data_IF_691495369453
#
_entry.id   IF_691495369453
#
_cell.length_a   1.000
_cell.length_b   1.000
_cell.length_c   1.000
_cell.angle_alpha   90.00
_cell.angle_beta   90.00
_cell.angle_gamma   90.00
#
_symmetry.space_group_name_H-M   'P 1'
#
loop_
_entity.id
_entity.type
_entity.pdbx_description
1 polymer ?
#
# COMPACT_ATOMS: atom_id res chain seq x y z
N UNK A 1 7.96 -16.56 22.42
CA UNK A 1 7.30 -15.05 21.94
C UNK A 1 6.73 -14.83 20.40
N UNK A 2 5.75 -14.78 19.93
CA UNK A 2 5.44 -14.56 18.41
C UNK A 2 5.95 -12.77 18.42
N UNK A 3 7.03 -12.46 17.57
CA UNK A 3 7.11 -11.57 16.44
C UNK A 3 5.75 -10.64 16.05
N UNK A 4 5.57 -9.73 16.67
CA UNK A 4 4.35 -9.00 16.25
C UNK A 4 5.12 -8.21 14.74
N UNK A 5 4.77 -8.38 13.50
CA UNK A 5 4.79 -7.52 12.27
C UNK A 5 3.79 -6.19 12.28
N UNK A 6 4.35 -4.95 12.00
CA UNK A 6 3.52 -4.01 11.90
C UNK A 6 3.77 -3.52 10.86
N UNK A 7 2.64 -3.51 10.04
CA UNK A 7 2.18 -2.46 8.59
C UNK A 7 1.34 -1.28 8.97
N UNK A 8 1.97 -0.56 8.19
CA UNK A 8 1.32 0.98 8.29
C UNK A 8 1.84 1.71 6.71
N UNK A 9 1.54 2.98 6.68
CA UNK A 9 1.43 3.65 5.58
C UNK A 9 0.65 4.72 5.42
N UNK A 10 0.60 4.93 4.04
CA UNK A 10 -0.44 6.27 3.60
C UNK A 10 -0.66 5.75 2.09
N UNK A 11 -1.89 6.39 1.44
CA UNK A 11 -2.13 6.55 0.29
C UNK A 11 -2.43 7.67 0.24
N UNK A 12 -1.84 8.43 -1.14
CA UNK A 12 -2.40 9.38 -1.94
C UNK A 12 -3.01 9.45 -2.60
N UNK A 13 -4.21 10.32 -2.87
CA UNK A 13 -5.62 9.91 -3.12
C UNK A 13 -5.61 11.45 -3.49
N UNK A 14 -5.82 11.58 -5.19
CA UNK A 14 -6.66 12.76 -6.01
C UNK A 14 -7.81 12.92 -5.40
N UNK A 15 -8.20 13.92 -4.97
CA UNK A 15 -9.18 14.74 -4.75
C UNK A 15 -10.37 15.16 -5.28
N UNK A 16 -10.36 15.22 -6.72
CA UNK A 16 -11.16 15.51 -7.53
C UNK A 16 -12.18 14.00 -7.32
N UNK A 17 -11.74 12.77 -7.20
CA UNK A 17 -12.72 11.88 -7.11
C UNK A 17 -13.04 10.99 -5.80
N UNK A 18 -12.31 11.75 -4.89
CA UNK A 18 -13.15 11.58 -3.22
C UNK A 18 -14.35 10.58 -2.84
N UNK A 19 -15.43 11.05 -4.43
CA UNK A 19 -16.30 9.96 -3.89
C UNK A 19 -16.29 8.57 -4.46
N UNK A 20 -15.73 8.90 -5.81
CA UNK A 20 -15.22 6.96 -6.31
C UNK A 20 -14.25 6.25 -5.37
N UNK A 21 -13.31 7.22 -4.84
CA UNK A 21 -12.42 6.65 -3.48
C UNK A 21 -13.34 6.17 -2.13
N UNK A 22 -14.08 6.95 -1.67
CA UNK A 22 -14.78 6.14 -0.42
C UNK A 22 -15.51 4.96 -0.81
N UNK A 23 -16.21 5.02 -2.33
CA UNK A 23 -16.93 3.59 -2.45
C UNK A 23 -15.72 2.43 -2.66
N UNK A 24 -14.65 2.95 -3.72
CA UNK A 24 -13.78 2.13 -3.20
C UNK A 24 -13.45 1.58 -1.88
N UNK A 25 -13.04 2.37 -1.10
CA UNK A 25 -13.12 1.64 0.18
C UNK A 25 -14.00 0.89 0.93
N UNK A 26 -15.16 1.67 0.83
CA UNK A 26 -16.26 0.79 1.24
C UNK A 26 -16.44 -0.50 1.02
N UNK A 27 -16.72 -0.83 -0.61
CA UNK A 27 -16.39 -2.10 -1.34
C UNK A 27 -15.39 -2.68 -0.56
N UNK A 28 -14.22 -2.61 -0.10
CA UNK A 28 -12.92 -3.33 0.03
C UNK A 28 -12.98 -4.12 1.50
N UNK A 29 -13.24 -5.28 1.74
CA UNK A 29 -13.41 -6.44 2.73
C UNK A 29 -12.16 -6.28 3.60
N UNK A 30 -11.47 -5.35 3.91
CA UNK A 30 -10.25 -4.94 5.30
C UNK A 30 -11.15 -5.61 6.76
N UNK A 31 -12.27 -5.45 6.61
CA UNK A 31 -13.27 -5.19 7.53
C UNK A 31 -13.92 -6.93 8.16
N UNK A 32 -13.53 -7.87 7.98
CA UNK A 32 -14.46 -8.84 7.89
C UNK A 32 -13.49 -10.29 8.41
N UNK A 33 -12.00 -10.05 8.32
CA UNK A 33 -11.47 -11.39 8.91
C UNK A 33 -10.03 -11.44 8.77
N UNK A 34 -9.26 -11.29 10.18
CA UNK A 34 -8.04 -11.23 10.53
C UNK A 34 -7.18 -11.22 9.23
N UNK A 35 -5.95 -10.54 10.16
CA UNK A 35 -5.78 -9.51 10.68
C UNK A 35 -5.93 -8.17 10.70
N UNK A 36 -6.92 -7.66 9.85
CA UNK A 36 -7.19 -6.81 9.55
C UNK A 36 -8.58 -6.85 9.81
N UNK A 37 -8.57 -5.19 10.69
CA UNK A 37 -10.58 -5.20 10.72
C UNK A 37 -10.28 -3.12 11.12
N UNK A 38 -10.60 -2.55 10.16
CA UNK A 38 -10.85 -1.04 10.03
C UNK A 38 -9.01 -0.47 10.36
N UNK A 39 -7.81 -0.80 9.31
CA UNK A 39 -6.76 -0.28 9.45
C UNK A 39 -6.81 1.13 8.51
N UNK A 40 -7.86 1.72 7.97
CA UNK A 40 -7.92 2.59 7.27
C UNK A 40 -8.37 3.88 8.26
N UNK A 41 -7.30 4.68 8.38
CA UNK A 41 -7.44 6.34 9.07
C UNK A 41 -8.12 7.36 8.42
N UNK A 42 -8.78 8.44 9.18
CA UNK A 42 -9.34 9.27 8.17
C UNK A 42 -8.89 10.05 6.78
N UNK A 43 -9.38 10.37 6.18
CA UNK A 43 -9.07 11.01 4.90
C UNK A 43 -8.64 12.69 5.30
N UNK A 44 -6.68 12.83 5.23
CA UNK A 44 -6.93 13.83 5.42
C UNK A 44 -6.46 14.94 4.10
N UNK A 45 -7.37 15.82 3.72
CA UNK A 45 -7.64 17.04 2.58
C UNK A 45 -6.16 17.34 3.07
N UNK A 46 -5.32 17.82 1.81
CA UNK A 46 -4.60 18.40 1.95
C UNK A 46 -5.26 19.48 -0.09
N UNK A 47 -3.65 20.18 -0.36
CA UNK A 47 -4.42 21.34 -1.50
C UNK A 47 -3.89 20.54 -2.87
N UNK A 48 -3.06 19.80 -2.75
CA UNK A 48 -3.22 19.48 -4.34
C UNK A 48 -3.13 17.63 -4.22
N UNK A 49 -3.67 16.59 -3.14
CA UNK A 49 -3.61 15.34 -3.09
C UNK A 49 -4.52 15.25 -1.32
N UNK A 50 -5.14 14.22 -1.56
CA UNK A 50 -5.50 13.82 -0.36
C UNK A 50 -5.07 12.70 0.11
N UNK A 51 -4.91 12.45 1.49
CA UNK A 51 -4.11 11.16 2.30
C UNK A 51 -4.65 10.78 3.25
N UNK A 52 -4.92 9.32 2.75
CA UNK A 52 -5.43 8.31 4.24
C UNK A 52 -4.09 7.11 4.60
N UNK A 53 -4.32 7.32 5.50
CA UNK A 53 -3.07 6.59 6.63
C UNK A 53 -4.09 5.49 6.71
N UNK A 54 -2.54 4.21 7.07
CA UNK A 54 -3.23 3.16 7.59
C UNK A 54 -2.42 2.26 8.25
N UNK A 55 -2.88 1.20 8.97
CA UNK A 55 -1.87 0.88 9.77
C UNK A 55 -2.62 -0.71 10.45
N UNK A 56 -1.80 -1.62 10.78
CA UNK A 56 -2.14 -2.96 10.80
C UNK A 56 -1.07 -3.90 11.43
N UNK A 57 -1.45 -4.97 11.94
CA UNK A 57 -0.40 -5.75 12.48
C UNK A 57 -0.31 -7.22 12.23
N UNK A 58 0.07 -7.93 11.73
CA UNK A 58 0.62 -9.67 11.26
C UNK A 58 0.41 -10.61 12.30
N UNK A 59 -0.13 -11.59 12.35
CA UNK A 59 0.05 -12.63 13.03
C UNK A 59 1.34 -13.20 12.83
N UNK A 60 1.77 -13.70 11.52
CA UNK A 60 2.50 -14.30 10.92
C UNK A 60 2.91 -13.44 9.58
N UNK A 61 4.10 -13.15 9.30
CA UNK A 61 4.48 -12.06 8.09
C UNK A 61 4.15 -13.03 6.70
N UNK A 62 4.94 -14.29 6.96
CA UNK A 62 5.11 -15.06 6.24
C UNK A 62 3.65 -15.69 5.54
N UNK A 63 2.72 -16.15 6.87
CA UNK A 63 1.35 -16.19 6.19
C UNK A 63 0.52 -15.29 5.71
N UNK A 64 0.37 -14.48 6.63
CA UNK A 64 -0.71 -13.01 5.79
C UNK A 64 -0.03 -12.22 5.11
N UNK A 65 1.47 -12.42 4.53
CA UNK A 65 1.75 -11.20 3.89
C UNK A 65 1.12 -11.10 2.72
N UNK A 66 1.08 -12.43 1.62
CA UNK A 66 0.78 -12.13 0.32
C UNK A 66 -0.53 -11.95 0.15
N UNK A 67 -1.80 -12.29 1.01
CA UNK A 67 -2.94 -12.11 1.38
C UNK A 67 -2.98 -11.09 1.23
N UNK A 68 -2.57 -10.24 2.33
CA UNK A 68 -2.31 -8.78 2.37
C UNK A 68 -2.38 -7.84 1.16
N UNK A 69 -0.73 -8.30 0.56
CA UNK A 69 -0.17 -7.44 -0.58
C UNK A 69 -1.43 -7.61 -1.58
N UNK A 70 -2.33 -8.91 -2.18
CA UNK A 70 -2.94 -8.89 -3.10
C UNK A 70 -4.29 -8.23 -3.08
N UNK A 71 -4.86 -8.37 -1.52
CA UNK A 71 -6.01 -7.28 -1.17
C UNK A 71 -5.09 -5.33 -1.26
N UNK A 72 -4.09 -5.47 -1.01
CA UNK A 72 -4.06 -3.71 -1.24
C UNK A 72 -4.06 -3.26 -2.40
N UNK A 73 -3.24 -4.51 -3.20
CA UNK A 73 -3.16 -4.45 -4.96
C UNK A 73 -4.30 -3.85 -5.43
N UNK A 74 -5.60 -5.07 -5.15
CA UNK A 74 -7.06 -5.09 -5.59
C UNK A 74 -7.44 -3.71 -5.08
N UNK A 75 -6.90 -3.01 -4.08
CA UNK A 75 -7.81 -1.39 -3.69
C UNK A 75 -7.11 -0.82 -4.50
N UNK A 76 -5.46 -0.68 -5.04
CA UNK A 76 -5.02 0.35 -5.22
C UNK A 76 -5.67 0.40 -7.09
N UNK A 77 -5.88 -0.66 -7.85
CA UNK A 77 -6.02 -0.33 -8.45
C UNK A 77 -7.88 0.00 -8.87
N UNK A 78 -8.35 -0.55 -7.60
CA UNK A 78 -9.97 0.54 -8.04
C UNK A 78 -9.62 1.77 -7.44
N UNK A 79 -8.23 2.54 -6.70
CA UNK A 79 -8.68 3.97 -6.47
C UNK A 79 -7.96 4.82 -7.41
N UNK A 80 -8.55 6.12 -7.53
CA UNK A 80 -8.01 7.12 -7.92
C UNK A 80 -6.37 7.75 -6.95
N UNK A 81 -5.33 6.82 -6.76
CA UNK A 81 -4.64 6.94 -6.21
C UNK A 81 -3.30 7.89 -7.12
N UNK A 82 -2.56 8.70 -6.58
CA UNK A 82 -1.17 9.10 -7.26
C UNK A 82 -0.02 8.30 -6.58
N UNK A 83 0.11 7.85 -5.24
CA UNK A 83 1.11 7.10 -4.95
C UNK A 83 0.61 6.18 -3.74
N UNK A 84 1.38 5.38 -3.08
CA UNK A 84 1.35 4.88 -2.09
C UNK A 84 2.27 4.11 -1.42
N UNK A 85 2.91 4.31 0.05
CA UNK A 85 3.77 3.89 0.75
C UNK A 85 3.17 3.06 1.85
N UNK A 86 3.92 1.82 1.65
CA UNK A 86 3.51 0.64 2.75
C UNK A 86 5.43 0.73 3.47
N UNK A 87 5.35 0.84 5.03
CA UNK A 87 6.07 -0.12 5.79
C UNK A 87 5.97 -0.81 6.61
N UNK A 88 6.72 -1.80 6.79
CA UNK A 88 6.78 -2.61 7.92
C UNK A 88 7.48 -2.83 8.77
N UNK A 89 7.57 -2.70 9.99
CA UNK A 89 8.38 -2.63 11.58
C UNK A 89 8.39 -4.32 11.88
N UNK A 90 8.90 -4.83 11.70
CA UNK A 90 9.57 -6.42 12.96
C UNK A 90 10.75 -6.26 13.65
N UNK A 91 11.06 -6.53 14.82
CA UNK A 91 11.76 -7.03 15.82
C UNK A 91 12.88 -7.63 14.94
N UNK A 92 12.80 -8.38 14.25
CA UNK A 92 13.49 -9.51 13.67
C UNK A 92 14.29 -9.18 12.54
N UNK A 93 13.53 -8.48 11.78
CA UNK A 93 14.07 -8.15 10.44
C UNK A 93 14.32 -6.08 9.92
N UNK A 94 14.14 -5.69 10.63
CA UNK A 94 13.72 -4.30 10.61
C UNK A 94 12.67 -4.02 10.15
N UNK A 95 13.10 -2.30 9.54
CA UNK A 95 11.60 -1.47 8.80
C UNK A 95 12.04 -1.59 7.49
N UNK A 96 11.07 -2.03 6.57
CA UNK A 96 11.12 -2.48 5.06
C UNK A 96 10.11 -1.13 4.32
N UNK A 97 10.53 -0.42 3.69
CA UNK A 97 9.33 0.52 2.84
C UNK A 97 9.24 0.04 1.23
N UNK A 98 7.96 0.06 0.99
CA UNK A 98 7.44 -0.53 -0.26
C UNK A 98 7.00 0.69 -1.02
N UNK A 99 7.15 1.48 -2.05
CA UNK A 99 6.28 2.22 -2.66
C UNK A 99 5.72 1.93 -4.06
N UNK A 100 4.18 2.51 -4.08
CA UNK A 100 3.44 1.89 -5.27
C UNK A 100 3.11 3.25 -5.77
N UNK A 101 3.35 3.71 -6.74
CA UNK A 101 3.33 4.62 -7.97
C UNK A 101 1.99 4.42 -8.84
N UNK A 102 0.83 5.05 -8.73
CA UNK A 102 -0.55 4.46 -8.94
C UNK A 102 -0.70 5.40 -10.15
N UNK A 103 -0.24 6.81 -10.79
CA UNK A 103 -0.75 7.27 -11.62
C UNK A 103 0.76 8.61 -11.25
N UNK A 104 0.92 9.30 -12.06
CA UNK A 104 1.89 10.44 -11.95
C UNK A 104 1.59 11.59 -12.65
N UNK A 105 0.29 11.47 -12.67
CA UNK A 105 -1.19 12.92 -12.34
C UNK A 105 -0.91 13.79 -13.49
N UNK A 106 -0.91 13.26 -15.14
CA UNK A 106 -1.23 13.57 -15.83
C UNK A 106 -1.99 12.85 -16.90
N UNK A 107 -2.65 11.48 -16.83
CA UNK A 107 -3.23 10.76 -17.86
C UNK A 107 -4.27 10.17 -17.16
N UNK A 108 -5.88 10.63 -17.40
CA UNK A 108 -6.92 10.26 -17.04
C UNK A 108 -7.47 8.78 -16.64
N UNK A 109 -7.01 7.76 -17.47
CA UNK A 109 -7.00 5.96 -17.22
C UNK A 109 -6.22 5.56 -16.02
N UNK A 110 -7.47 4.58 -15.58
CA UNK A 110 -6.53 3.94 -14.78
C UNK A 110 -5.44 2.86 -15.38
N UNK A 111 -4.16 3.72 -14.96
CA UNK A 111 -3.18 3.11 -15.01
C UNK A 111 -2.81 2.00 -14.18
N UNK A 112 -2.36 0.68 -14.74
CA UNK A 112 -1.63 -0.35 -14.06
C UNK A 112 -0.16 0.53 -13.18
N UNK A 113 -0.39 0.22 -11.69
CA UNK A 113 0.35 0.69 -10.71
C UNK A 113 1.56 0.19 -10.96
N UNK A 114 2.93 0.87 -10.80
CA UNK A 114 4.52 0.39 -10.92
C UNK A 114 4.75 -0.20 -9.62
N UNK A 115 5.55 -1.30 -8.96
CA UNK A 115 6.20 -1.06 -7.82
C UNK A 115 7.17 -0.76 -8.17
N UNK A 116 7.93 0.15 -7.08
CA UNK A 116 9.32 0.39 -6.97
C UNK A 116 9.66 -0.22 -5.25
N UNK A 117 10.45 -1.25 -5.06
CA UNK A 117 10.91 -1.81 -3.75
C UNK A 117 12.40 -0.76 -3.66
N UNK A 118 12.00 0.23 -2.45
CA UNK A 118 13.34 0.85 -1.87
C UNK A 118 13.27 0.31 -0.67
N UNK A 119 14.55 -0.65 -0.81
CA UNK A 119 15.13 -1.13 0.76
C UNK A 119 15.44 0.09 0.73
N UNK A 120 15.79 0.57 2.34
CA UNK A 120 16.51 1.76 2.25
C UNK A 120 17.44 1.06 3.32
N UNK A 121 18.45 0.08 2.76
CA UNK A 121 19.72 -0.08 3.04
C UNK A 121 20.88 0.65 3.15
N UNK A 122 21.13 1.26 3.64
CA UNK A 122 22.89 2.01 3.30
C UNK A 122 23.99 0.97 2.66
N UNK A 123 23.63 1.03 1.72
CA UNK A 123 24.79 0.05 1.02
C UNK A 123 24.70 -1.20 0.45
N UNK A 124 24.18 -1.14 -1.18
CA UNK A 124 24.28 -2.04 -1.94
C UNK A 124 23.38 -1.55 -3.07
N UNK A 125 24.26 -0.94 -4.07
CA UNK A 125 23.82 -0.45 -5.33
C UNK A 125 23.04 -1.44 -6.28
N UNK A 126 21.54 -1.19 -6.87
CA UNK A 126 20.97 -1.93 -8.03
C UNK A 126 21.46 -3.03 -8.76
N UNK A 127 20.38 -4.00 -9.07
CA UNK A 127 20.97 -4.23 -10.21
C UNK A 127 18.94 -4.64 -10.67
N UNK A 128 18.89 -4.30 -11.94
CA UNK A 128 17.37 -4.46 -12.30
C UNK A 128 17.38 -5.87 -13.40
N UNK A 129 16.25 -6.14 -13.62
CA UNK A 129 15.69 -6.88 -14.64
C UNK A 129 16.46 -8.64 -14.61
N UNK A 130 15.69 -9.47 -14.35
CA UNK A 130 14.89 -10.50 -15.42
C UNK A 130 13.21 -10.96 -15.14
N UNK A 131 12.49 -10.60 -16.43
CA UNK A 131 11.75 -11.24 -17.32
C UNK A 131 10.73 -12.11 -16.46
N UNK A 132 9.47 -12.08 -16.89
CA UNK A 132 8.25 -12.81 -17.73
C UNK A 132 9.27 -13.08 -18.90
N UNK A 133 9.17 -14.18 -19.50
CA UNK A 133 8.83 -14.63 -20.18
C UNK A 133 8.84 -16.54 -20.52
N UNK A 134 8.34 -17.04 -20.65
CA UNK A 134 7.66 -18.36 -20.66
C UNK A 134 8.18 -19.88 -19.93
#
# INVERSE_FOLDING_TARGET
>A
MGSKTIVYGFIELDPQFNQENRQAFDACPFDAKYPFTNIFGTELPGYESSTVSFAGTFKSLIEDWNEWEIRFDQLLASLYCRSATVRMSDDVHGEFVIQYVCNDGWESTLQPYQRRWKTDFDGLESEENHLRQK
#
